data_IF_725511220097
#
_entry.id   IF_725511220097
#
_cell.length_a   1.000
_cell.length_b   1.000
_cell.length_c   1.000
_cell.angle_alpha   90.00
_cell.angle_beta   90.00
_cell.angle_gamma   90.00
#
_symmetry.space_group_name_H-M   'P 1'
#
loop_
_entity.id
_entity.type
_entity.pdbx_description
1 polymer ?
2 polymer ?
3 non-polymer ?
4 water ?
#
# COMPACT_ATOMS: atom_id res chain seq x y z
N UNK A 1 -5.50 -18.35 -27.09
CA UNK A 1 -5.28 -16.88 -27.22
C UNK A 1 -4.02 -16.41 -26.50
N UNK A 2 -3.51 -15.21 -26.87
CA UNK A 2 -2.31 -14.64 -26.26
C UNK A 2 -2.46 -14.19 -24.81
N UNK A 3 -1.34 -14.23 -24.09
CA UNK A 3 -1.29 -13.80 -22.71
C UNK A 3 -1.48 -12.29 -22.77
N UNK A 4 -2.60 -11.81 -22.24
CA UNK A 4 -2.91 -10.39 -22.26
C UNK A 4 -1.96 -9.50 -21.48
N UNK A 5 -1.22 -10.09 -20.55
CA UNK A 5 -0.28 -9.30 -19.75
C UNK A 5 1.15 -9.26 -20.25
N UNK A 6 1.50 -10.20 -21.13
CA UNK A 6 2.85 -10.27 -21.69
C UNK A 6 3.08 -9.17 -22.73
N UNK A 7 4.22 -8.49 -22.65
CA UNK A 7 4.53 -7.44 -23.61
C UNK A 7 5.91 -7.71 -24.21
N UNK A 8 6.05 -7.46 -25.51
CA UNK A 8 7.32 -7.65 -26.19
C UNK A 8 8.34 -6.67 -25.62
N UNK A 9 9.51 -7.17 -25.25
CA UNK A 9 10.56 -6.34 -24.68
C UNK A 9 10.87 -5.10 -25.51
N UNK A 10 10.75 -5.22 -26.83
CA UNK A 10 11.04 -4.10 -27.73
C UNK A 10 10.15 -2.89 -27.53
N UNK A 11 8.94 -3.10 -27.03
CA UNK A 11 8.00 -1.99 -26.82
C UNK A 11 8.25 -1.18 -25.55
N UNK A 12 9.28 -1.55 -24.79
CA UNK A 12 9.61 -0.86 -23.55
C UNK A 12 11.00 -0.24 -23.62
N UNK A 13 11.13 1.02 -23.19
CA UNK A 13 12.41 1.71 -23.19
C UNK A 13 12.68 2.30 -21.80
N UNK A 14 13.92 2.19 -21.35
CA UNK A 14 14.30 2.70 -20.04
C UNK A 14 15.06 4.03 -20.14
N UNK A 15 14.40 5.11 -19.74
CA UNK A 15 14.97 6.45 -19.79
C UNK A 15 16.02 6.69 -18.70
N UNK A 16 15.68 6.38 -17.45
CA UNK A 16 16.61 6.59 -16.36
C UNK A 16 16.26 5.77 -15.13
N UNK A 17 17.18 5.71 -14.19
CA UNK A 17 16.96 4.96 -12.97
C UNK A 17 16.15 5.77 -11.97
N UNK A 18 15.32 5.08 -11.19
CA UNK A 18 14.51 5.73 -10.18
C UNK A 18 15.06 5.36 -8.81
N UNK A 19 15.51 4.13 -8.68
CA UNK A 19 16.07 3.67 -7.41
C UNK A 19 16.07 2.16 -7.29
N UNK A 20 16.87 1.65 -6.36
CA UNK A 20 16.97 0.22 -6.14
C UNK A 20 15.73 -0.31 -5.44
N UNK A 21 15.21 -1.44 -5.93
CA UNK A 21 14.01 -2.02 -5.33
C UNK A 21 14.27 -3.31 -4.55
N UNK A 22 13.21 -4.03 -4.22
CA UNK A 22 13.34 -5.28 -3.46
C UNK A 22 14.14 -6.34 -4.20
N UNK A 23 13.83 -6.55 -5.48
CA UNK A 23 14.52 -7.57 -6.27
C UNK A 23 15.47 -7.02 -7.34
N UNK A 24 15.50 -5.71 -7.50
CA UNK A 24 16.38 -5.13 -8.51
C UNK A 24 16.10 -3.66 -8.75
N UNK A 25 16.88 -3.08 -9.67
CA UNK A 25 16.76 -1.67 -10.01
C UNK A 25 15.43 -1.33 -10.67
N UNK A 26 14.84 -0.22 -10.25
CA UNK A 26 13.58 0.28 -10.79
C UNK A 26 13.92 1.47 -11.70
N UNK A 27 13.39 1.47 -12.91
CA UNK A 27 13.66 2.54 -13.88
C UNK A 27 12.39 3.25 -14.32
N UNK A 28 12.54 4.47 -14.82
CA UNK A 28 11.41 5.21 -15.37
C UNK A 28 11.60 5.03 -16.87
N UNK A 29 10.51 4.87 -17.59
CA UNK A 29 10.64 4.68 -19.03
C UNK A 29 9.33 4.91 -19.76
N UNK A 30 9.25 4.33 -20.95
CA UNK A 30 8.07 4.46 -21.80
C UNK A 30 7.71 3.10 -22.41
N UNK A 31 6.42 2.83 -22.54
CA UNK A 31 5.96 1.57 -23.12
C UNK A 31 4.89 1.84 -24.18
N UNK A 32 4.94 1.09 -25.28
CA UNK A 32 3.98 1.26 -26.35
C UNK A 32 2.82 0.27 -26.32
N UNK A 33 1.62 0.76 -26.61
CA UNK A 33 0.44 -0.06 -26.64
C UNK A 33 0.01 -0.81 -25.38
N UNK A 34 0.20 -0.22 -24.21
CA UNK A 34 -0.20 -0.90 -22.98
C UNK A 34 -1.51 -0.32 -22.44
N UNK A 35 -1.88 0.85 -22.95
CA UNK A 35 -3.12 1.49 -22.52
C UNK A 35 -3.95 1.78 -23.77
N UNK A 36 -5.26 1.56 -23.66
CA UNK A 36 -6.17 1.78 -24.78
C UNK A 36 -6.13 3.23 -25.27
N UNK A 37 -6.30 3.41 -26.58
CA UNK A 37 -6.31 4.74 -27.17
C UNK A 37 -5.09 5.54 -26.76
N UNK A 38 -4.01 4.84 -26.40
CA UNK A 38 -2.79 5.53 -25.99
C UNK A 38 -1.59 4.88 -26.67
N UNK A 39 -0.99 5.59 -27.66
CA UNK A 39 0.17 5.10 -28.42
C UNK A 39 1.27 4.60 -27.49
N UNK A 40 1.78 5.50 -26.65
CA UNK A 40 2.83 5.15 -25.70
C UNK A 40 2.42 5.65 -24.32
N UNK A 41 3.00 5.06 -23.27
CA UNK A 41 2.66 5.45 -21.91
C UNK A 41 3.91 5.52 -21.02
N UNK A 42 3.95 6.51 -20.13
CA UNK A 42 5.07 6.64 -19.22
C UNK A 42 4.88 5.55 -18.17
N UNK A 43 5.96 4.86 -17.84
CA UNK A 43 5.86 3.77 -16.90
C UNK A 43 7.04 3.65 -15.95
N UNK A 44 6.83 2.87 -14.90
CA UNK A 44 7.86 2.58 -13.93
C UNK A 44 8.25 1.16 -14.35
N UNK A 45 9.53 0.87 -14.39
CA UNK A 45 9.97 -0.46 -14.80
C UNK A 45 10.75 -1.14 -13.69
N UNK A 46 10.12 -2.15 -13.08
CA UNK A 46 10.75 -2.91 -12.00
C UNK A 46 11.42 -4.13 -12.61
N UNK A 47 12.69 -4.33 -12.27
CA UNK A 47 13.45 -5.46 -12.80
C UNK A 47 13.94 -6.41 -11.72
N UNK A 48 14.33 -7.62 -12.15
CA UNK A 48 14.87 -8.62 -11.24
C UNK A 48 16.31 -8.87 -11.68
N UNK A 49 17.25 -8.78 -10.75
CA UNK A 49 18.65 -9.01 -11.07
C UNK A 49 18.77 -10.36 -11.79
N UNK A 50 19.47 -10.37 -12.92
CA UNK A 50 19.65 -11.60 -13.69
C UNK A 50 20.35 -12.68 -12.87
N UNK A 51 20.85 -12.28 -11.70
CA UNK A 51 21.54 -13.21 -10.82
C UNK A 51 20.66 -13.65 -9.66
N UNK A 52 19.43 -13.14 -9.60
CA UNK A 52 18.50 -13.49 -8.53
C UNK A 52 18.21 -14.99 -8.52
N UNK A 53 17.83 -15.48 -7.35
CA UNK A 53 17.52 -16.91 -7.19
C UNK A 53 16.10 -17.20 -7.66
N UNK A 54 15.80 -18.48 -7.80
CA UNK A 54 14.48 -18.91 -8.22
C UNK A 54 13.48 -18.42 -7.18
N UNK A 55 13.88 -18.53 -5.91
CA UNK A 55 13.03 -18.10 -4.81
C UNK A 55 12.61 -16.64 -4.99
N UNK A 56 13.58 -15.77 -5.27
CA UNK A 56 13.31 -14.36 -5.46
C UNK A 56 12.48 -14.10 -6.71
N UNK A 57 12.83 -14.77 -7.80
CA UNK A 57 12.10 -14.60 -9.04
C UNK A 57 10.65 -15.00 -8.87
N UNK A 58 10.40 -16.05 -8.09
CA UNK A 58 9.04 -16.50 -7.84
C UNK A 58 8.26 -15.43 -7.05
N UNK A 59 8.87 -14.88 -6.01
CA UNK A 59 8.22 -13.85 -5.21
C UNK A 59 7.94 -12.63 -6.08
N UNK A 60 8.90 -12.24 -6.90
CA UNK A 60 8.74 -11.10 -7.78
C UNK A 60 7.51 -11.29 -8.70
N UNK A 61 7.46 -12.44 -9.37
CA UNK A 61 6.38 -12.73 -10.29
C UNK A 61 5.04 -12.93 -9.57
N UNK A 62 5.07 -13.47 -8.36
CA UNK A 62 3.84 -13.67 -7.61
C UNK A 62 3.19 -12.32 -7.30
N UNK A 63 4.00 -11.31 -7.02
CA UNK A 63 3.45 -10.00 -6.73
C UNK A 63 2.76 -9.45 -7.98
N UNK A 64 3.35 -9.71 -9.14
CA UNK A 64 2.77 -9.25 -10.39
C UNK A 64 1.46 -9.96 -10.63
N UNK A 65 1.43 -11.26 -10.37
CA UNK A 65 0.22 -12.04 -10.57
C UNK A 65 -0.93 -11.50 -9.75
N UNK A 66 -0.67 -11.20 -8.48
CA UNK A 66 -1.69 -10.65 -7.61
C UNK A 66 -2.24 -9.34 -8.18
N UNK A 67 -1.34 -8.50 -8.70
CA UNK A 67 -1.73 -7.22 -9.26
C UNK A 67 -2.61 -7.32 -10.50
N UNK A 68 -2.52 -8.43 -11.22
CA UNK A 68 -3.32 -8.61 -12.44
C UNK A 68 -4.81 -8.57 -12.10
N UNK A 69 -5.14 -8.81 -10.83
CA UNK A 69 -6.52 -8.83 -10.39
C UNK A 69 -7.08 -7.45 -10.03
N UNK A 70 -6.22 -6.45 -9.93
CA UNK A 70 -6.69 -5.12 -9.55
C UNK A 70 -6.93 -4.12 -10.66
N UNK A 71 -8.06 -3.42 -10.57
CA UNK A 71 -8.43 -2.38 -11.50
C UNK A 71 -9.13 -1.30 -10.69
N UNK A 72 -8.33 -0.45 -10.07
CA UNK A 72 -8.87 0.62 -9.24
C UNK A 72 -8.02 1.87 -9.34
N UNK A 73 -8.68 3.02 -9.41
CA UNK A 73 -8.01 4.31 -9.54
C UNK A 73 -7.06 4.58 -8.36
N UNK A 74 -7.35 4.00 -7.20
CA UNK A 74 -6.50 4.23 -6.03
C UNK A 74 -5.57 3.07 -5.67
N UNK A 75 -5.28 2.24 -6.67
CA UNK A 75 -4.34 1.14 -6.51
C UNK A 75 -3.40 1.27 -7.71
N UNK A 76 -2.09 1.28 -7.45
CA UNK A 76 -1.12 1.41 -8.55
C UNK A 76 -1.36 0.29 -9.55
N UNK A 77 -1.52 0.67 -10.81
CA UNK A 77 -1.86 -0.29 -11.85
C UNK A 77 -0.74 -1.06 -12.56
N UNK A 78 -0.93 -2.38 -12.67
CA UNK A 78 0.04 -3.23 -13.38
C UNK A 78 -0.28 -2.99 -14.84
N UNK A 79 0.75 -2.83 -15.66
CA UNK A 79 0.51 -2.56 -17.08
C UNK A 79 1.05 -3.64 -18.00
N UNK A 80 1.93 -4.48 -17.49
CA UNK A 80 2.48 -5.52 -18.32
C UNK A 80 3.63 -6.25 -17.67
N UNK A 81 3.99 -7.38 -18.26
CA UNK A 81 5.06 -8.22 -17.76
C UNK A 81 5.92 -8.71 -18.92
N UNK A 82 7.23 -8.73 -18.73
CA UNK A 82 8.13 -9.21 -19.76
C UNK A 82 8.81 -10.43 -19.15
N UNK A 83 8.27 -11.62 -19.44
CA UNK A 83 8.84 -12.84 -18.87
C UNK A 83 9.65 -13.67 -19.84
N UNK A 84 10.02 -13.06 -20.96
CA UNK A 84 10.85 -13.71 -21.98
C UNK A 84 12.15 -12.91 -22.03
N UNK A 85 13.27 -13.61 -21.92
CA UNK A 85 14.56 -12.94 -21.97
C UNK A 85 14.96 -12.33 -20.65
N UNK A 86 16.12 -11.66 -20.65
CA UNK A 86 16.67 -11.02 -19.46
C UNK A 86 16.81 -9.51 -19.66
N UNK A 87 16.56 -8.71 -18.61
CA UNK A 87 16.15 -9.19 -17.29
C UNK A 87 14.62 -9.29 -17.24
N UNK A 88 14.10 -9.97 -16.22
CA UNK A 88 12.65 -10.10 -16.08
C UNK A 88 12.13 -8.75 -15.65
N UNK A 89 11.11 -8.24 -16.33
CA UNK A 89 10.54 -6.93 -16.04
C UNK A 89 9.05 -6.95 -15.77
N UNK A 90 8.61 -5.94 -15.03
CA UNK A 90 7.21 -5.72 -14.71
C UNK A 90 7.04 -4.21 -14.93
N UNK A 91 6.06 -3.83 -15.72
CA UNK A 91 5.84 -2.41 -15.98
C UNK A 91 4.54 -1.97 -15.32
N UNK A 92 4.62 -0.85 -14.62
CA UNK A 92 3.52 -0.33 -13.87
C UNK A 92 3.29 1.16 -14.05
N UNK A 93 2.11 1.59 -13.62
CA UNK A 93 1.70 2.98 -13.68
C UNK A 93 2.80 3.80 -13.01
N UNK A 94 3.19 4.90 -13.65
CA UNK A 94 4.23 5.77 -13.10
C UNK A 94 3.63 6.71 -12.05
N UNK A 95 4.26 6.75 -10.88
CA UNK A 95 3.82 7.60 -9.78
C UNK A 95 5.01 8.56 -9.58
N UNK A 96 4.97 9.70 -10.27
CA UNK A 96 6.08 10.65 -10.22
C UNK A 96 6.55 11.16 -8.85
N UNK A 97 5.65 11.27 -7.88
CA UNK A 97 6.06 11.76 -6.56
C UNK A 97 6.64 10.72 -5.60
N UNK A 98 6.87 9.49 -6.07
CA UNK A 98 7.45 8.47 -5.21
C UNK A 98 6.55 7.96 -4.08
N UNK A 99 7.14 7.26 -3.12
CA UNK A 99 6.35 6.71 -2.01
C UNK A 99 5.89 7.82 -1.06
N UNK A 100 4.78 7.54 -0.38
CA UNK A 100 4.19 8.50 0.54
C UNK A 100 5.06 8.88 1.74
N UNK A 101 5.87 7.94 2.22
CA UNK A 101 6.71 8.26 3.36
C UNK A 101 7.73 9.35 3.01
N UNK A 102 8.43 9.15 1.90
CA UNK A 102 9.43 10.11 1.43
C UNK A 102 8.77 11.44 1.12
N UNK A 103 7.57 11.40 0.55
CA UNK A 103 6.85 12.62 0.20
C UNK A 103 6.50 13.42 1.46
N UNK A 104 6.07 12.72 2.50
CA UNK A 104 5.72 13.36 3.76
C UNK A 104 6.97 13.95 4.41
N UNK A 105 8.06 13.18 4.41
CA UNK A 105 9.31 13.65 5.00
C UNK A 105 9.79 14.93 4.29
N UNK A 106 9.66 14.95 2.97
CA UNK A 106 10.09 16.10 2.18
C UNK A 106 9.35 17.38 2.56
N UNK A 107 8.22 17.24 3.26
CA UNK A 107 7.45 18.40 3.65
C UNK A 107 7.84 18.93 5.04
N UNK A 108 8.83 18.28 5.65
CA UNK A 108 9.29 18.70 6.96
C UNK A 108 10.02 20.03 6.90
N UNK A 109 9.70 20.96 7.81
CA UNK A 109 10.33 22.28 7.86
C UNK A 109 11.85 22.16 8.01
N UNK A 110 12.29 21.15 8.75
CA UNK A 110 13.72 20.93 8.95
C UNK A 110 14.40 20.64 7.62
N UNK A 111 13.99 19.56 6.96
CA UNK A 111 14.56 19.18 5.68
C UNK A 111 13.97 20.01 4.54
N UNK A 120 0.96 19.95 5.15
CA UNK A 120 -0.29 19.80 4.39
C UNK A 120 -1.53 20.21 5.20
N UNK A 121 -2.48 20.83 4.52
CA UNK A 121 -3.71 21.28 5.17
C UNK A 121 -4.60 20.13 5.63
N UNK A 122 -5.56 20.44 6.48
CA UNK A 122 -6.49 19.44 6.99
C UNK A 122 -7.19 18.76 5.83
N UNK A 123 -7.62 19.53 4.85
CA UNK A 123 -8.30 18.99 3.67
C UNK A 123 -7.41 18.07 2.84
N UNK A 124 -6.15 18.45 2.68
CA UNK A 124 -5.22 17.64 1.91
C UNK A 124 -4.99 16.32 2.65
N UNK A 125 -4.89 16.38 3.97
CA UNK A 125 -4.68 15.18 4.76
C UNK A 125 -5.88 14.24 4.68
N UNK A 126 -7.08 14.80 4.75
CA UNK A 126 -8.30 14.01 4.69
C UNK A 126 -8.47 13.42 3.30
N UNK A 127 -8.01 14.15 2.28
CA UNK A 127 -8.13 13.67 0.91
C UNK A 127 -7.25 12.43 0.76
N UNK A 128 -6.05 12.48 1.35
CA UNK A 128 -5.13 11.34 1.27
C UNK A 128 -5.72 10.14 2.00
N UNK A 129 -6.31 10.39 3.16
CA UNK A 129 -6.91 9.33 3.95
C UNK A 129 -8.02 8.66 3.16
N UNK A 130 -8.82 9.47 2.46
CA UNK A 130 -9.92 8.92 1.70
C UNK A 130 -9.48 8.08 0.52
N UNK A 131 -8.42 8.52 -0.16
CA UNK A 131 -7.91 7.80 -1.32
C UNK A 131 -7.32 6.45 -0.90
N UNK A 132 -6.54 6.45 0.19
CA UNK A 132 -5.93 5.22 0.69
C UNK A 132 -7.01 4.23 1.14
N UNK A 133 -8.01 4.75 1.85
CA UNK A 133 -9.11 3.94 2.34
C UNK A 133 -9.93 3.37 1.17
N UNK A 134 -10.05 4.14 0.09
CA UNK A 134 -10.80 3.67 -1.07
C UNK A 134 -10.05 2.51 -1.73
N UNK A 135 -8.74 2.66 -1.88
CA UNK A 135 -7.96 1.59 -2.48
C UNK A 135 -8.05 0.34 -1.62
N UNK A 136 -7.98 0.52 -0.31
CA UNK A 136 -8.05 -0.61 0.62
C UNK A 136 -9.45 -1.23 0.59
N UNK A 137 -10.48 -0.39 0.50
CA UNK A 137 -11.84 -0.91 0.44
C UNK A 137 -11.97 -1.81 -0.79
N UNK A 138 -11.38 -1.37 -1.91
CA UNK A 138 -11.39 -2.13 -3.14
C UNK A 138 -10.70 -3.48 -2.92
N UNK A 139 -9.51 -3.42 -2.34
CA UNK A 139 -8.75 -4.63 -2.05
C UNK A 139 -9.55 -5.61 -1.18
N UNK A 140 -10.06 -5.13 -0.05
CA UNK A 140 -10.85 -5.96 0.86
C UNK A 140 -12.12 -6.50 0.20
N UNK A 141 -12.74 -5.68 -0.66
CA UNK A 141 -13.96 -6.08 -1.35
C UNK A 141 -13.69 -7.27 -2.27
N UNK A 142 -12.47 -7.33 -2.81
CA UNK A 142 -12.11 -8.45 -3.68
C UNK A 142 -11.51 -9.60 -2.89
N UNK A 143 -11.70 -9.57 -1.58
CA UNK A 143 -11.21 -10.62 -0.71
C UNK A 143 -9.69 -10.76 -0.62
N UNK A 144 -9.02 -9.62 -0.49
CA UNK A 144 -7.56 -9.62 -0.34
C UNK A 144 -7.23 -8.84 0.91
N UNK A 145 -6.28 -9.35 1.69
CA UNK A 145 -5.86 -8.64 2.88
C UNK A 145 -4.45 -8.17 2.50
N UNK A 146 -4.20 -6.87 2.61
CA UNK A 146 -2.91 -6.31 2.23
C UNK A 146 -1.76 -6.73 3.14
N UNK A 147 -1.97 -6.63 4.46
CA UNK A 147 -0.98 -7.03 5.46
C UNK A 147 0.26 -6.16 5.65
N UNK A 148 0.50 -5.20 4.76
CA UNK A 148 1.68 -4.36 4.91
C UNK A 148 1.37 -2.92 4.55
N UNK A 149 0.21 -2.44 5.00
CA UNK A 149 -0.18 -1.06 4.75
C UNK A 149 0.68 -0.15 5.61
N UNK A 150 1.32 0.81 4.96
CA UNK A 150 2.21 1.76 5.62
C UNK A 150 2.49 2.85 4.60
N UNK A 151 2.89 4.03 5.07
CA UNK A 151 3.17 5.12 4.14
C UNK A 151 4.21 4.70 3.09
N UNK A 152 5.20 3.90 3.48
CA UNK A 152 6.23 3.49 2.54
C UNK A 152 5.66 2.66 1.39
N UNK A 153 4.46 2.10 1.57
CA UNK A 153 3.88 1.26 0.52
C UNK A 153 2.78 1.92 -0.31
N UNK A 154 2.55 3.21 -0.06
CA UNK A 154 1.58 4.00 -0.82
C UNK A 154 2.45 4.86 -1.72
N UNK A 155 1.93 5.24 -2.89
CA UNK A 155 2.67 6.08 -3.84
C UNK A 155 1.88 7.35 -4.15
N UNK A 156 2.58 8.38 -4.63
CA UNK A 156 1.94 9.65 -4.95
C UNK A 156 2.11 10.00 -6.42
N UNK A 157 1.00 10.24 -7.11
CA UNK A 157 1.02 10.58 -8.52
C UNK A 157 1.34 12.05 -8.74
N UNK A 158 1.54 12.42 -10.00
CA UNK A 158 1.86 13.81 -10.34
C UNK A 158 0.86 14.78 -9.70
N UNK A 159 -0.43 14.50 -9.88
CA UNK A 159 -1.46 15.37 -9.32
C UNK A 159 -1.70 15.17 -7.82
N UNK A 160 -0.75 14.54 -7.14
CA UNK A 160 -0.82 14.29 -5.69
C UNK A 160 -1.79 13.20 -5.23
N UNK A 161 -2.39 12.48 -6.16
CA UNK A 161 -3.30 11.40 -5.78
C UNK A 161 -2.48 10.30 -5.09
N UNK A 162 -2.98 9.76 -3.99
CA UNK A 162 -2.28 8.70 -3.27
C UNK A 162 -2.88 7.35 -3.66
N UNK A 163 -2.04 6.35 -3.85
CA UNK A 163 -2.51 5.01 -4.23
C UNK A 163 -1.72 3.90 -3.53
N UNK A 164 -2.39 2.78 -3.29
CA UNK A 164 -1.76 1.61 -2.66
C UNK A 164 -0.80 1.06 -3.72
N UNK A 165 0.47 0.88 -3.38
CA UNK A 165 1.41 0.43 -4.40
C UNK A 165 2.36 -0.75 -4.26
N UNK A 166 2.41 -1.37 -3.09
CA UNK A 166 3.30 -2.53 -2.90
C UNK A 166 2.41 -3.65 -2.36
N UNK A 167 2.49 -4.84 -2.94
CA UNK A 167 1.66 -5.96 -2.50
C UNK A 167 2.46 -7.20 -2.14
N UNK A 168 3.68 -6.98 -1.67
CA UNK A 168 4.55 -8.09 -1.31
C UNK A 168 3.98 -9.08 -0.32
N UNK A 169 3.12 -8.62 0.59
CA UNK A 169 2.54 -9.50 1.60
C UNK A 169 1.04 -9.77 1.44
N UNK A 170 0.47 -9.24 0.38
CA UNK A 170 -0.96 -9.39 0.11
C UNK A 170 -1.37 -10.85 -0.06
N UNK A 171 -2.48 -11.23 0.56
CA UNK A 171 -2.98 -12.60 0.50
C UNK A 171 -4.47 -12.69 0.19
N UNK A 172 -4.83 -13.69 -0.59
CA UNK A 172 -6.22 -13.93 -0.93
C UNK A 172 -6.89 -14.57 0.29
N UNK A 173 -8.04 -14.02 0.70
CA UNK A 173 -8.77 -14.55 1.85
C UNK A 173 -10.21 -14.92 1.48
N UNK A 174 -10.43 -15.16 0.19
CA UNK A 174 -11.75 -15.52 -0.31
C UNK A 174 -12.40 -16.65 0.47
N UNK A 175 -11.67 -17.75 0.63
CA UNK A 175 -12.19 -18.92 1.32
C UNK A 175 -12.42 -18.78 2.83
N UNK A 176 -11.41 -18.31 3.57
CA UNK A 176 -11.52 -18.22 5.02
C UNK A 176 -11.66 -16.84 5.68
N UNK A 177 -11.53 -15.77 4.90
CA UNK A 177 -11.63 -14.43 5.47
C UNK A 177 -10.47 -14.04 6.39
N UNK A 178 -9.42 -14.83 6.39
CA UNK A 178 -8.26 -14.51 7.21
C UNK A 178 -7.03 -15.21 6.71
N UNK A 179 -5.87 -14.75 7.16
CA UNK A 179 -4.60 -15.36 6.80
C UNK A 179 -3.78 -15.49 8.07
N UNK A 180 -3.27 -16.69 8.31
CA UNK A 180 -2.46 -16.94 9.49
C UNK A 180 -1.02 -17.21 9.07
N UNK A 181 -0.09 -16.44 9.63
CA UNK A 181 1.32 -16.60 9.31
C UNK A 181 1.90 -17.71 10.17
N UNK A 182 2.57 -18.66 9.52
CA UNK A 182 3.19 -19.76 10.25
C UNK A 182 4.70 -19.70 10.25
N UNK A 183 5.31 -20.08 11.37
CA UNK A 183 6.76 -20.07 11.47
C UNK A 183 7.39 -18.71 11.71
N UNK A 184 8.59 -18.52 11.17
CA UNK A 184 9.32 -17.27 11.33
C UNK A 184 9.11 -16.37 10.11
N UNK A 185 9.35 -15.08 10.30
CA UNK A 185 9.19 -14.14 9.21
C UNK A 185 9.55 -12.72 9.59
N UNK A 186 9.93 -11.92 8.61
CA UNK A 186 10.27 -10.52 8.86
C UNK A 186 8.97 -9.77 8.61
N UNK A 187 8.35 -9.31 9.70
CA UNK A 187 7.08 -8.61 9.60
C UNK A 187 7.14 -7.18 10.12
N UNK A 188 6.26 -6.31 9.58
CA UNK A 188 6.17 -4.90 9.94
C UNK A 188 5.52 -4.70 11.30
N UNK A 189 6.24 -5.12 12.34
CA UNK A 189 5.77 -5.03 13.72
C UNK A 189 5.12 -3.72 14.18
N UNK A 190 5.71 -2.59 13.82
CA UNK A 190 5.16 -1.29 14.23
C UNK A 190 3.89 -0.86 13.52
N UNK A 191 3.42 -1.67 12.59
CA UNK A 191 2.20 -1.37 11.83
C UNK A 191 1.14 -2.46 12.06
N UNK A 192 1.50 -3.50 12.82
CA UNK A 192 0.62 -4.63 13.08
C UNK A 192 -0.34 -4.51 14.27
N UNK A 193 -1.55 -5.03 14.09
CA UNK A 193 -2.55 -4.98 15.16
C UNK A 193 -2.13 -5.88 16.32
N UNK A 194 -2.76 -5.71 17.48
CA UNK A 194 -2.44 -6.52 18.65
C UNK A 194 -2.64 -8.02 18.39
N UNK A 195 -3.75 -8.37 17.75
CA UNK A 195 -4.03 -9.78 17.46
C UNK A 195 -3.03 -10.38 16.48
N UNK A 196 -2.56 -9.58 15.53
CA UNK A 196 -1.58 -10.04 14.53
C UNK A 196 -0.25 -10.29 15.23
N UNK A 197 0.13 -9.37 16.11
CA UNK A 197 1.38 -9.50 16.83
C UNK A 197 1.33 -10.73 17.73
N UNK A 198 0.16 -11.02 18.28
CA UNK A 198 0.01 -12.16 19.18
C UNK A 198 0.01 -13.54 18.53
N UNK A 199 -0.75 -13.73 17.46
CA UNK A 199 -0.79 -15.04 16.81
C UNK A 199 -0.72 -15.05 15.29
N UNK A 200 -0.13 -13.99 14.72
CA UNK A 200 0.02 -13.91 13.27
C UNK A 200 -1.21 -14.01 12.41
N UNK A 201 -2.36 -13.60 12.93
CA UNK A 201 -3.60 -13.65 12.15
C UNK A 201 -3.86 -12.28 11.50
N UNK A 202 -4.09 -12.29 10.19
CA UNK A 202 -4.34 -11.04 9.46
C UNK A 202 -5.74 -11.05 8.84
N UNK A 203 -6.48 -9.97 9.06
CA UNK A 203 -7.83 -9.82 8.54
C UNK A 203 -8.01 -8.42 7.98
N UNK A 204 -9.18 -8.15 7.40
CA UNK A 204 -9.45 -6.80 6.89
C UNK A 204 -9.37 -5.89 8.11
N UNK A 205 -9.69 -6.44 9.29
CA UNK A 205 -9.66 -5.66 10.54
C UNK A 205 -8.24 -5.21 10.87
N UNK A 206 -7.25 -6.09 10.67
CA UNK A 206 -5.89 -5.69 10.96
C UNK A 206 -5.38 -4.72 9.91
N UNK A 207 -5.96 -4.76 8.71
CA UNK A 207 -5.58 -3.82 7.66
C UNK A 207 -6.08 -2.43 8.11
N UNK A 208 -7.24 -2.41 8.76
CA UNK A 208 -7.79 -1.17 9.24
C UNK A 208 -6.91 -0.59 10.36
N UNK A 209 -6.33 -1.48 11.16
CA UNK A 209 -5.43 -1.04 12.23
C UNK A 209 -4.25 -0.31 11.61
N UNK A 210 -3.64 -0.93 10.60
CA UNK A 210 -2.49 -0.34 9.90
C UNK A 210 -2.86 0.99 9.26
N UNK A 211 -4.08 1.08 8.74
CA UNK A 211 -4.53 2.33 8.14
C UNK A 211 -4.45 3.42 9.21
N UNK A 212 -4.79 3.06 10.44
CA UNK A 212 -4.72 4.01 11.54
C UNK A 212 -3.29 4.51 11.69
N UNK A 213 -2.34 3.60 11.57
CA UNK A 213 -0.94 4.00 11.70
C UNK A 213 -0.54 4.92 10.55
N UNK A 214 -1.04 4.64 9.35
CA UNK A 214 -0.73 5.47 8.18
C UNK A 214 -1.27 6.89 8.42
N UNK A 215 -2.45 7.00 9.04
CA UNK A 215 -3.01 8.31 9.33
C UNK A 215 -2.05 9.03 10.28
N UNK A 216 -1.53 8.31 11.27
CA UNK A 216 -0.59 8.90 12.22
C UNK A 216 0.65 9.38 11.46
N UNK A 217 1.15 8.56 10.54
CA UNK A 217 2.32 8.92 9.75
C UNK A 217 2.06 10.21 8.96
N UNK A 218 0.85 10.33 8.42
CA UNK A 218 0.52 11.52 7.67
C UNK A 218 0.53 12.76 8.56
N UNK A 219 -0.14 12.68 9.71
CA UNK A 219 -0.22 13.82 10.63
C UNK A 219 1.11 14.21 11.29
N UNK A 220 2.08 13.30 11.33
CA UNK A 220 3.38 13.60 11.93
C UNK A 220 4.47 13.79 10.87
N UNK A 221 4.08 13.78 9.61
CA UNK A 221 5.04 13.92 8.51
C UNK A 221 6.07 12.79 8.56
N UNK A 222 5.56 11.57 8.63
CA UNK A 222 6.36 10.36 8.65
C UNK A 222 7.35 10.19 9.79
N UNK A 223 6.91 10.41 11.02
CA UNK A 223 7.80 10.21 12.16
C UNK A 223 7.82 8.68 12.26
N UNK A 224 8.83 8.12 12.92
CA UNK A 224 8.88 6.67 13.07
C UNK A 224 7.89 6.26 14.15
N UNK A 225 7.00 5.31 13.85
CA UNK A 225 6.02 4.87 14.86
C UNK A 225 6.71 4.31 16.10
N UNK A 226 6.25 4.73 17.28
CA UNK A 226 6.81 4.27 18.54
C UNK A 226 8.32 4.54 18.60
N UNK A 227 8.70 5.74 18.16
CA UNK A 227 10.10 6.14 18.15
C UNK A 227 10.68 6.14 19.56
N UNK A 228 11.82 5.47 19.72
CA UNK A 228 12.44 5.42 21.03
C UNK A 228 12.23 4.06 21.68
N UNK A 229 11.25 3.31 21.19
CA UNK A 229 10.97 1.99 21.73
C UNK A 229 11.63 0.93 20.85
N UNK A 230 12.27 -0.05 21.48
CA UNK A 230 12.90 -1.12 20.72
C UNK A 230 11.74 -1.97 20.20
N UNK A 231 12.02 -2.84 19.23
CA UNK A 231 10.98 -3.68 18.67
C UNK A 231 10.29 -4.47 19.78
N UNK A 232 11.07 -4.90 20.76
CA UNK A 232 10.56 -5.65 21.90
C UNK A 232 9.53 -4.88 22.70
N UNK A 233 9.87 -3.63 23.03
CA UNK A 233 8.98 -2.77 23.79
C UNK A 233 7.71 -2.47 22.99
N UNK A 234 7.85 -2.40 21.67
CA UNK A 234 6.70 -2.12 20.81
C UNK A 234 5.72 -3.28 20.93
N UNK A 235 6.23 -4.49 20.78
CA UNK A 235 5.43 -5.70 20.88
C UNK A 235 4.63 -5.70 22.18
N UNK A 236 5.31 -5.41 23.29
CA UNK A 236 4.66 -5.39 24.60
C UNK A 236 3.71 -4.21 24.77
N UNK A 237 4.16 -3.03 24.36
CA UNK A 237 3.36 -1.82 24.47
C UNK A 237 2.01 -1.96 23.78
N UNK A 238 2.03 -2.42 22.53
CA UNK A 238 0.81 -2.57 21.75
C UNK A 238 -0.10 -3.70 22.21
N UNK A 239 0.47 -4.86 22.50
CA UNK A 239 -0.32 -5.99 22.95
C UNK A 239 -0.97 -5.76 24.30
N UNK A 240 -0.43 -4.81 25.06
CA UNK A 240 -1.00 -4.51 26.37
C UNK A 240 -2.03 -3.38 26.32
N UNK A 241 -2.27 -2.84 25.13
CA UNK A 241 -3.26 -1.78 25.00
C UNK A 241 -2.73 -0.39 24.75
N UNK A 242 -1.41 -0.25 24.60
CA UNK A 242 -0.83 1.06 24.34
C UNK A 242 -1.09 1.54 22.93
N UNK A 243 -1.01 2.86 22.73
CA UNK A 243 -1.25 3.46 21.41
C UNK A 243 -0.27 4.59 21.12
N UNK A 244 -0.11 4.91 19.84
CA UNK A 244 0.75 6.00 19.42
C UNK A 244 0.09 7.27 19.95
N UNK A 245 0.87 8.33 20.15
CA UNK A 245 0.31 9.58 20.67
C UNK A 245 -0.55 10.33 19.66
N UNK A 246 -1.19 11.40 20.14
CA UNK A 246 -2.03 12.23 19.31
C UNK A 246 -1.12 13.33 18.74
N UNK A 247 -0.86 13.28 17.42
CA UNK A 247 0.00 14.27 16.77
C UNK A 247 -0.47 15.70 17.05
N UNK A 248 0.48 16.60 17.30
CA UNK A 248 0.15 17.98 17.57
C UNK A 248 -0.52 18.61 16.36
N UNK A 249 -1.54 19.44 16.61
CA UNK A 249 -2.26 20.11 15.55
C UNK A 249 -2.87 19.18 14.50
N UNK A 250 -3.26 17.98 14.92
CA UNK A 250 -3.85 17.03 13.99
C UNK A 250 -5.36 17.28 13.91
N UNK A 251 -5.92 17.21 12.69
CA UNK A 251 -7.35 17.43 12.48
C UNK A 251 -8.19 16.48 13.32
N UNK A 252 -9.23 17.00 13.98
CA UNK A 252 -10.08 16.17 14.83
C UNK A 252 -10.60 14.90 14.15
N UNK A 253 -11.00 15.01 12.88
CA UNK A 253 -11.51 13.83 12.17
C UNK A 253 -10.48 12.72 12.07
N UNK A 254 -9.21 13.08 11.93
CA UNK A 254 -8.16 12.07 11.83
C UNK A 254 -7.86 11.46 13.21
N UNK A 255 -7.95 12.27 14.26
CA UNK A 255 -7.72 11.75 15.60
C UNK A 255 -8.81 10.74 15.92
N UNK A 256 -10.04 11.06 15.53
CA UNK A 256 -11.18 10.17 15.78
C UNK A 256 -11.06 8.90 14.95
N UNK A 257 -10.66 9.04 13.69
CA UNK A 257 -10.48 7.87 12.82
C UNK A 257 -9.42 6.96 13.44
N UNK A 258 -8.35 7.57 13.93
CA UNK A 258 -7.29 6.79 14.56
C UNK A 258 -7.85 6.03 15.75
N UNK A 259 -8.59 6.74 16.61
CA UNK A 259 -9.20 6.12 17.78
C UNK A 259 -10.03 4.90 17.37
N UNK A 260 -10.79 5.06 16.29
CA UNK A 260 -11.65 4.00 15.77
C UNK A 260 -10.83 2.83 15.22
N UNK A 261 -9.81 3.14 14.43
CA UNK A 261 -8.97 2.10 13.82
C UNK A 261 -8.16 1.34 14.85
N UNK A 262 -7.91 1.98 15.99
CA UNK A 262 -7.12 1.34 17.03
C UNK A 262 -7.90 0.73 18.19
N UNK A 263 -9.13 0.31 17.92
CA UNK A 263 -9.94 -0.35 18.94
C UNK A 263 -9.23 -1.69 19.18
N UNK A 264 -9.01 -2.06 20.44
CA UNK A 264 -8.31 -3.31 20.72
C UNK A 264 -9.08 -4.50 20.14
N UNK A 265 -10.40 -4.42 20.23
CA UNK A 265 -11.27 -5.48 19.74
C UNK A 265 -11.44 -5.24 18.24
N UNK A 266 -10.87 -6.11 17.41
CA UNK A 266 -10.99 -5.93 15.96
C UNK A 266 -12.41 -5.70 15.46
N UNK A 267 -13.36 -6.35 16.10
CA UNK A 267 -14.76 -6.23 15.70
C UNK A 267 -15.32 -4.84 15.98
N UNK A 268 -14.61 -4.06 16.80
CA UNK A 268 -15.04 -2.71 17.13
C UNK A 268 -14.52 -1.69 16.13
N UNK A 269 -13.59 -2.10 15.28
CA UNK A 269 -13.03 -1.20 14.30
C UNK A 269 -13.98 -1.02 13.13
N UNK A 270 -13.93 0.15 12.47
CA UNK A 270 -14.80 0.40 11.32
C UNK A 270 -14.22 -0.33 10.12
N UNK A 271 -15.03 -0.47 9.06
CA UNK A 271 -14.57 -1.09 7.82
C UNK A 271 -14.09 0.07 6.98
N UNK A 272 -13.35 -0.20 5.92
CA UNK A 272 -12.88 0.89 5.07
C UNK A 272 -14.05 1.65 4.46
N UNK A 273 -15.14 0.93 4.15
CA UNK A 273 -16.32 1.58 3.61
C UNK A 273 -16.90 2.53 4.65
N UNK A 274 -16.99 2.08 5.90
CA UNK A 274 -17.51 2.94 6.96
C UNK A 274 -16.60 4.15 7.16
N UNK A 275 -15.30 3.95 7.00
CA UNK A 275 -14.35 5.05 7.14
C UNK A 275 -14.59 6.10 6.05
N UNK A 276 -14.72 5.64 4.81
CA UNK A 276 -14.95 6.53 3.69
C UNK A 276 -16.28 7.26 3.87
N UNK A 277 -17.30 6.52 4.27
CA UNK A 277 -18.62 7.08 4.49
C UNK A 277 -18.57 8.27 5.45
N UNK A 278 -17.83 8.11 6.55
CA UNK A 278 -17.74 9.16 7.56
C UNK A 278 -17.03 10.44 7.12
N UNK A 279 -16.18 10.38 6.10
CA UNK A 279 -15.46 11.56 5.65
C UNK A 279 -15.75 11.96 4.21
N UNK A 280 -16.68 11.28 3.56
CA UNK A 280 -17.00 11.55 2.16
C UNK A 280 -17.35 12.99 1.80
N UNK A 281 -17.95 13.73 2.72
CA UNK A 281 -18.32 15.11 2.42
C UNK A 281 -17.10 16.01 2.36
N UNK A 282 -15.97 15.53 2.89
CA UNK A 282 -14.73 16.30 2.90
C UNK A 282 -13.84 16.01 1.69
N UNK A 283 -14.23 15.02 0.90
CA UNK A 283 -13.46 14.64 -0.29
C UNK A 283 -13.71 15.61 -1.45
N UNK A 284 -12.72 15.77 -2.33
CA UNK A 284 -12.87 16.65 -3.48
C UNK A 284 -13.98 16.12 -4.38
N UNK A 285 -14.55 16.99 -5.23
CA UNK A 285 -15.64 16.63 -6.15
C UNK A 285 -15.42 15.38 -6.99
N UNK A 286 -14.27 15.32 -7.65
CA UNK A 286 -13.95 14.19 -8.51
C UNK A 286 -13.83 12.82 -7.87
N UNK A 287 -13.93 12.76 -6.55
CA UNK A 287 -13.82 11.48 -5.84
C UNK A 287 -14.99 10.57 -6.23
N UNK A 288 -16.16 11.18 -6.41
CA UNK A 288 -17.36 10.44 -6.77
C UNK A 288 -17.25 9.82 -8.16
N UNK A 289 -16.44 10.42 -9.01
CA UNK A 289 -16.25 9.93 -10.38
C UNK A 289 -15.22 8.82 -10.55
N UNK A 290 -14.17 8.84 -9.74
CA UNK A 290 -13.10 7.85 -9.87
C UNK A 290 -12.97 6.82 -8.75
N UNK A 291 -13.69 7.02 -7.65
CA UNK A 291 -13.58 6.11 -6.51
C UNK A 291 -14.30 4.78 -6.62
N UNK A 292 -13.75 3.78 -5.93
CA UNK A 292 -14.39 2.47 -5.88
C UNK A 292 -15.66 2.63 -5.04
N UNK A 293 -15.58 3.50 -4.03
CA UNK A 293 -16.69 3.76 -3.13
C UNK A 293 -17.99 4.11 -3.86
N UNK A 294 -17.92 5.06 -4.80
CA UNK A 294 -19.11 5.47 -5.53
C UNK A 294 -19.39 4.68 -6.82
N UNK A 295 -18.60 3.64 -7.08
CA UNK A 295 -18.78 2.84 -8.29
C UNK A 295 -19.93 1.85 -8.13
N UNK A 296 -20.44 1.35 -9.26
CA UNK A 296 -21.52 0.39 -9.21
C UNK A 296 -21.05 -0.95 -8.65
N UNK A 297 -19.75 -1.24 -8.76
CA UNK A 297 -19.23 -2.50 -8.25
C UNK A 297 -19.40 -2.61 -6.73
N UNK A 298 -19.53 -1.47 -6.07
CA UNK A 298 -19.71 -1.45 -4.62
C UNK A 298 -21.17 -1.24 -4.23
N UNK A 299 -21.86 -2.35 -3.93
CA UNK A 299 -23.27 -2.29 -3.54
C UNK A 299 -23.59 -3.44 -2.60
N UNK B 6 15.06 -0.80 11.22
CA UNK B 6 14.40 -1.64 10.17
C UNK B 6 12.91 -1.79 10.43
N UNK B 7 12.12 -1.79 9.36
CA UNK B 7 10.68 -1.90 9.49
C UNK B 7 10.18 -3.34 9.60
N UNK B 8 10.95 -4.29 9.08
CA UNK B 8 10.55 -5.69 9.14
C UNK B 8 11.42 -6.42 10.14
N UNK B 9 10.77 -6.94 11.19
CA UNK B 9 11.44 -7.64 12.27
C UNK B 9 11.03 -9.09 12.33
N UNK B 10 11.98 -9.95 12.71
CA UNK B 10 11.68 -11.36 12.80
C UNK B 10 10.71 -11.62 13.95
N UNK B 11 9.76 -12.51 13.71
CA UNK B 11 8.76 -12.86 14.71
C UNK B 11 8.32 -14.27 14.34
N UNK B 12 8.11 -15.11 15.33
CA UNK B 12 7.72 -16.49 15.06
C UNK B 12 6.43 -16.91 15.75
N UNK B 13 5.61 -17.67 15.05
CA UNK B 13 4.34 -18.13 15.60
C UNK B 13 4.26 -19.66 15.61
X LIG C 1 9.73 -2.95 -0.92
X LIG C 1 9.02 -4.10 -1.55
X LIG C 1 10.91 -3.35 -0.12
X LIG C 1 8.86 -1.93 -0.30
X LIG C 1 11.34 -0.69 -1.99
X LIG C 1 10.95 -0.02 -0.73
X LIG C 1 12.78 -1.01 -2.21
X LIG C 1 10.42 -2.11 -2.18
X LIG C 1 10.35 -0.19 -4.50
X LIG C 1 10.95 -1.47 -4.96
X LIG C 1 8.88 -0.04 -4.48
X LIG C 1 10.93 0.21 -3.15
X LIG C 1 10.93 0.96 -5.46
X LIG C 1 12.23 1.59 -5.35
X LIG C 1 12.10 2.99 -5.87
X LIG C 1 11.60 2.95 -7.23
X LIG C 1 11.10 3.87 -5.13
X LIG C 1 11.72 4.51 -4.02
X LIG C 1 10.68 4.88 -6.19
X LIG C 1 11.59 5.95 -6.33
X LIG C 1 10.70 4.01 -7.46
X LIG C 1 9.40 3.44 -7.81
X LIG C 1 8.91 2.19 -7.53
X LIG C 1 7.70 1.96 -8.01
X LIG C 1 7.38 3.14 -8.66
X LIG C 1 6.24 3.55 -9.37
X LIG C 1 5.17 2.77 -9.58
X LIG C 1 6.23 4.80 -9.90
X LIG C 1 7.30 5.58 -9.69
X LIG C 1 8.43 5.32 -9.05
X LIG C 1 8.41 4.06 -8.55
#
# INVERSE_FOLDING_TARGET
VPDEWEVAREKITMSRELGQGSFGMVYEGVAKGVVKDEPETRVAIKTVNEAASMRERIEFLNEASVMKEFNCHHVVRLLGVVSQGQPTLVIMELMTRGDLKSYLRSLRPEMENNPVLAPPSLSKMIQMAGEIADGMAYLNANKFVHRDLAARNCMVAEDFTVKIGDFGMTRDIYETDYYRKGGKGLLPVRWMSPESLKDGVFTTYSDVWSFGVVLWEIATLAEQPYQGLSNEQVLRFVMEGGLLDKPDNCPDMLLELMRMCWQYNPKMRPSFLEIISSIKEEMEPGFREVSFYYSEENK
KKKSPGEYVNIEFG
ACP PG O1G O2G O3G PB O1B O2B C3B PA O1A O2A O3A O5' C5' C4' O4' C3' O3' C2' O2' C1' N9 C8 N7 C5 C6 N6 N1 C2 N3 C4
#
